data_IF_350718298731
#
_entry.id   IF_350718298731
#
_cell.length_a   1.000
_cell.length_b   1.000
_cell.length_c   1.000
_cell.angle_alpha   90.00
_cell.angle_beta   90.00
_cell.angle_gamma   90.00
#
_symmetry.space_group_name_H-M   'P 1'
#
loop_
_entity.id
_entity.type
_entity.pdbx_description
1 polymer ?
#
# COMPACT_ATOMS: atom_id res chain seq x y z
N UNK A 1 -74.52 -32.51 -2.95
CA UNK A 1 -74.38 -30.97 -3.55
C UNK A 1 -74.74 -30.14 -2.40
N UNK A 2 -73.31 -29.83 -1.93
CA UNK A 2 -73.18 -28.83 -0.35
C UNK A 2 -72.98 -28.24 -0.81
N UNK A 3 -73.54 -26.60 -1.08
CA UNK A 3 -72.62 -25.46 -0.90
C UNK A 3 -72.25 -25.07 0.51
N UNK A 4 -71.41 -24.38 0.38
CA UNK A 4 -70.39 -23.51 2.03
C UNK A 4 -70.49 -22.26 1.26
N UNK A 5 -71.21 -21.69 2.67
CA UNK A 5 -71.31 -19.93 2.12
C UNK A 5 -70.02 -19.36 2.75
N UNK A 6 -70.01 -18.24 1.87
CA UNK A 6 -68.66 -17.27 1.79
C UNK A 6 -68.26 -16.59 3.71
N UNK A 7 -66.98 -16.52 4.18
CA UNK A 7 -66.83 -15.37 5.08
C UNK A 7 -66.37 -13.81 4.39
N UNK A 8 -67.02 -13.19 5.28
CA UNK A 8 -66.76 -11.38 5.10
C UNK A 8 -65.87 -10.80 4.31
N UNK A 9 -66.00 -9.60 4.03
CA UNK A 9 -64.87 -8.76 3.84
C UNK A 9 -64.64 -7.81 5.23
N UNK A 10 -63.15 -7.97 5.34
CA UNK A 10 -62.58 -7.50 6.56
C UNK A 10 -61.79 -6.09 6.12
N UNK A 11 -62.47 -5.27 7.03
CA UNK A 11 -62.44 -3.25 6.56
C UNK A 11 -60.92 -3.22 6.70
N UNK A 12 -60.86 -2.16 5.70
CA UNK A 12 -59.39 -1.45 5.76
C UNK A 12 -59.47 -0.63 6.95
N UNK A 13 -58.36 -1.31 7.76
CA UNK A 13 -58.11 -0.29 9.07
C UNK A 13 -57.16 -0.56 10.00
N UNK A 14 -56.13 -1.45 9.34
CA UNK A 14 -54.72 -2.15 10.10
C UNK A 14 -53.34 -2.20 8.97
N UNK A 15 -53.12 -1.21 8.25
CA UNK A 15 -51.85 -0.58 7.81
C UNK A 15 -51.46 1.28 8.50
N UNK A 16 -51.63 0.77 9.58
CA UNK A 16 -50.32 1.68 10.52
C UNK A 16 -49.70 1.84 12.01
N UNK A 17 -49.06 0.65 12.12
CA UNK A 17 -48.27 0.62 13.41
C UNK A 17 -47.43 -0.56 13.48
N UNK A 18 -45.89 -0.63 13.30
CA UNK A 18 -44.93 -1.16 13.47
C UNK A 18 -43.78 -1.50 12.86
N UNK A 19 -42.96 -0.83 12.49
CA UNK A 19 -41.16 -1.09 11.94
C UNK A 19 -40.60 -0.11 12.43
N UNK A 20 -39.72 -0.05 13.46
CA UNK A 20 -39.18 0.20 14.53
C UNK A 20 -38.30 -0.68 15.37
N UNK A 21 -36.85 -0.25 15.06
CA UNK A 21 -36.38 -1.50 16.40
C UNK A 21 -35.83 -2.58 15.77
N UNK A 22 -35.35 -3.43 14.86
CA UNK A 22 -33.62 -4.42 15.23
C UNK A 22 -32.95 -4.21 14.10
N UNK A 23 -31.73 -4.05 14.17
CA UNK A 23 -31.04 -5.18 13.15
C UNK A 23 -29.65 -4.47 13.75
N UNK A 24 -29.28 -4.98 14.66
CA UNK A 24 -27.29 -5.46 14.97
C UNK A 24 -27.58 -6.69 14.89
N UNK A 25 -25.94 -7.39 15.08
CA UNK A 25 -25.69 -8.12 14.33
C UNK A 25 -25.90 -8.89 13.11
N UNK A 26 -24.99 -9.28 11.54
CA UNK A 26 -24.51 -10.24 11.30
C UNK A 26 -23.31 -9.97 10.18
N UNK A 27 -22.19 -10.39 10.72
CA UNK A 27 -20.95 -10.17 10.12
C UNK A 27 -20.38 -11.35 10.63
N UNK A 28 -20.44 -12.56 9.81
CA UNK A 28 -19.74 -13.69 10.05
C UNK A 28 -20.24 -15.11 8.86
N UNK A 29 -19.72 -14.76 7.36
CA UNK A 29 -18.63 -15.25 7.09
C UNK A 29 -18.37 -15.78 5.49
N UNK A 30 -17.17 -15.70 5.12
CA UNK A 30 -16.75 -15.90 3.58
C UNK A 30 -15.69 -16.53 3.59
N UNK A 31 -15.74 -18.12 3.51
CA UNK A 31 -14.97 -18.79 2.96
C UNK A 31 -13.61 -18.16 2.98
N UNK A 32 -12.04 -18.55 3.75
CA UNK A 32 -10.98 -18.53 3.02
C UNK A 32 -10.75 -19.71 1.48
N UNK A 33 -10.35 -18.69 0.42
CA UNK A 33 -8.95 -19.48 -0.22
C UNK A 33 -7.77 -19.34 -0.10
N UNK A 34 -7.04 -20.02 0.43
CA UNK A 34 -5.78 -20.33 0.52
C UNK A 34 -4.49 -20.13 -0.70
N UNK A 35 -4.34 -18.69 -0.96
CA UNK A 35 -2.63 -19.02 -1.74
C UNK A 35 -1.76 -18.38 -1.10
N UNK A 36 -0.79 -19.63 -0.93
CA UNK A 36 0.41 -19.71 -0.18
C UNK A 36 1.61 -18.76 -1.24
N UNK A 37 2.15 -18.05 -0.22
CA UNK A 37 3.00 -17.26 -0.59
C UNK A 37 4.36 -17.68 0.42
N UNK A 38 5.10 -18.41 -0.27
CA UNK A 38 6.32 -18.60 0.62
C UNK A 38 7.26 -17.52 0.49
N UNK A 39 7.82 -16.63 0.96
CA UNK A 39 8.68 -16.19 1.41
C UNK A 39 9.47 -15.90 2.75
N UNK A 40 11.01 -17.04 2.71
CA UNK A 40 11.92 -17.13 3.52
C UNK A 40 12.68 -15.93 4.27
N UNK A 41 12.41 -15.37 5.15
CA UNK A 41 13.76 -14.25 5.89
C UNK A 41 14.63 -15.36 6.79
N UNK A 42 15.86 -15.78 5.92
CA UNK A 42 16.97 -16.57 6.98
C UNK A 42 17.63 -15.35 7.43
N UNK A 43 17.26 -15.43 8.76
CA UNK A 43 18.32 -14.83 9.96
C UNK A 43 19.12 -15.70 10.87
N UNK A 44 20.67 -15.66 10.43
CA UNK A 44 21.77 -16.65 10.79
C UNK A 44 22.16 -15.91 12.05
N UNK A 45 21.53 -17.01 12.95
CA UNK A 45 22.74 -16.27 14.44
C UNK A 45 23.91 -17.79 14.64
N UNK A 46 24.73 -16.63 15.03
CA UNK A 46 26.46 -17.11 15.71
C UNK A 46 26.60 -15.69 16.64
N UNK A 47 27.24 -15.48 17.70
CA UNK A 47 27.46 -16.06 18.74
C UNK A 47 29.01 -15.85 18.82
N UNK A 48 28.97 -15.08 19.90
CA UNK A 48 29.87 -14.80 21.24
C UNK A 48 31.54 -14.83 21.06
N UNK A 49 32.72 -14.64 20.87
CA UNK A 49 33.86 -14.50 21.72
C UNK A 49 34.27 -13.29 21.79
N UNK A 50 34.91 -12.95 23.03
CA UNK A 50 35.59 -11.89 23.82
C UNK A 50 36.97 -11.95 23.66
N UNK A 51 37.46 -10.35 23.26
CA UNK A 51 38.65 -10.51 24.40
C UNK A 51 39.03 -8.71 23.40
N UNK A 52 40.13 -7.97 24.94
CA UNK A 52 40.08 -6.58 24.52
C UNK A 52 41.91 -6.24 23.82
N UNK A 53 41.81 -5.07 23.07
CA UNK A 53 42.80 -4.11 23.46
C UNK A 53 42.41 -2.59 22.83
N UNK A 54 43.03 -1.93 23.07
CA UNK A 54 42.97 -0.55 22.92
C UNK A 54 43.77 -0.07 21.24
N UNK A 55 43.56 0.98 20.67
CA UNK A 55 44.62 1.79 20.02
C UNK A 55 44.91 1.76 18.35
N UNK A 56 44.28 2.52 18.19
CA UNK A 56 44.84 3.64 16.76
C UNK A 56 44.18 4.09 15.85
N UNK A 57 43.35 4.95 15.32
CA UNK A 57 42.94 5.84 14.08
C UNK A 57 43.07 5.02 12.82
N UNK A 58 42.38 4.87 12.30
CA UNK A 58 42.60 4.92 10.75
C UNK A 58 40.86 5.33 10.31
N UNK A 59 41.31 6.34 9.50
CA UNK A 59 40.40 7.36 8.55
C UNK A 59 40.06 6.27 7.28
N UNK A 60 38.93 5.78 7.29
CA UNK A 60 38.58 5.12 6.07
C UNK A 60 37.35 5.67 5.12
N UNK A 61 38.32 6.44 4.41
CA UNK A 61 37.06 6.42 2.97
C UNK A 61 37.15 5.12 2.86
N UNK A 62 35.75 4.61 2.39
CA UNK A 62 35.25 3.22 2.10
C UNK A 62 35.15 3.89 0.59
N UNK A 63 36.05 3.99 -0.54
CA UNK A 63 36.04 3.81 -1.58
C UNK A 63 34.42 4.06 -2.67
N UNK A 64 34.43 4.97 -3.16
CA UNK A 64 33.85 4.80 -4.61
C UNK A 64 34.23 3.94 -5.35
N UNK A 65 33.06 2.85 -5.02
CA UNK A 65 32.93 1.56 -6.38
C UNK A 65 31.89 2.64 -7.11
N UNK A 66 33.27 3.49 -7.84
CA UNK A 66 32.67 3.03 -9.80
C UNK A 66 32.32 1.97 -10.35
N UNK A 67 31.15 1.67 -10.11
CA UNK A 67 30.09 0.62 -10.82
C UNK A 67 30.55 0.90 -12.24
N UNK A 68 31.43 0.24 -12.57
CA UNK A 68 31.56 0.69 -14.44
C UNK A 68 30.52 0.37 -15.06
N UNK A 69 30.57 1.32 -16.42
CA UNK A 69 29.62 0.83 -17.53
C UNK A 69 29.87 -0.28 -18.21
N UNK A 70 28.80 -1.19 -17.39
CA UNK A 70 28.18 -2.63 -17.92
C UNK A 70 27.33 -2.38 -18.95
N UNK A 71 27.86 -2.17 -20.37
CA UNK A 71 26.69 -1.91 -21.23
C UNK A 71 25.91 -3.30 -21.74
N UNK A 72 25.39 -3.70 -20.40
CA UNK A 72 23.61 -4.29 -20.57
C UNK A 72 22.77 -3.09 -20.85
N UNK A 73 21.26 -4.08 -20.94
CA UNK A 73 19.98 -3.23 -21.69
C UNK A 73 19.92 -2.48 -19.93
N UNK A 74 20.00 -0.98 -19.68
CA UNK A 74 19.95 -0.24 -18.61
C UNK A 74 18.23 -0.78 -17.88
N UNK A 75 18.26 -1.21 -16.80
CA UNK A 75 17.27 -1.73 -15.76
C UNK A 75 16.03 -0.57 -16.53
N UNK A 76 16.45 0.30 -16.12
CA UNK A 76 15.28 1.76 -16.61
C UNK A 76 14.50 1.32 -18.14
N UNK A 77 15.55 1.10 -19.21
CA UNK A 77 15.09 0.85 -20.60
C UNK A 77 13.96 -0.41 -20.37
N UNK A 78 14.55 -1.30 -20.03
CA UNK A 78 13.78 -2.21 -19.69
C UNK A 78 12.33 -2.31 -19.37
N UNK A 79 12.27 -1.92 -18.16
CA UNK A 79 11.07 -1.60 -17.60
C UNK A 79 10.49 -0.07 -18.00
N UNK A 80 10.42 0.40 -18.63
CA UNK A 80 10.25 1.67 -19.77
C UNK A 80 9.64 0.91 -20.42
N UNK A 81 9.82 0.14 -21.61
CA UNK A 81 9.83 -0.89 -22.76
C UNK A 81 8.41 -1.89 -22.07
N UNK A 82 8.40 -2.20 -21.06
CA UNK A 82 7.41 -2.67 -20.61
C UNK A 82 6.00 -2.09 -20.29
N UNK A 83 6.16 -0.61 -19.37
CA UNK A 83 4.95 -0.16 -19.19
C UNK A 83 4.38 0.47 -20.59
N UNK A 84 5.42 1.09 -21.65
CA UNK A 84 5.33 1.63 -22.53
C UNK A 84 4.25 0.76 -23.67
N UNK A 85 4.61 -0.91 -23.64
CA UNK A 85 3.99 -1.75 -24.40
C UNK A 85 2.47 -1.84 -23.77
N UNK A 86 2.11 -1.68 -22.50
CA UNK A 86 1.67 -1.88 -21.30
C UNK A 86 0.12 -0.28 -21.83
N UNK A 87 0.89 0.58 -22.14
CA UNK A 87 -0.21 1.73 -22.22
C UNK A 87 -0.87 1.82 -23.68
N UNK A 88 0.08 1.02 -24.56
CA UNK A 88 -0.01 1.05 -25.87
C UNK A 88 -1.34 -0.30 -26.05
N UNK A 89 -0.87 -1.19 -25.46
CA UNK A 89 -2.06 -2.55 -25.40
C UNK A 89 -3.82 -1.66 -24.62
N UNK A 90 -3.33 -0.46 -23.53
CA UNK A 90 -4.53 0.15 -22.88
C UNK A 90 -5.01 1.00 -23.45
N UNK A 91 -4.45 1.85 -25.04
CA UNK A 91 -4.49 3.00 -25.68
C UNK A 91 -5.14 3.83 -24.66
N UNK A 92 -3.52 4.25 -23.93
CA UNK A 92 -3.49 5.25 -23.04
C UNK A 92 -2.53 6.46 -23.22
N UNK A 93 -2.56 7.56 -23.74
CA UNK A 93 -1.31 8.38 -23.51
C UNK A 93 -0.40 8.59 -22.13
N UNK A 94 0.51 8.72 -22.12
CA UNK A 94 1.70 8.60 -21.03
C UNK A 94 3.22 8.25 -21.85
N UNK A 95 3.62 9.99 -20.88
CA UNK A 95 5.10 10.84 -20.95
C UNK A 95 5.70 9.48 -20.21
N UNK A 96 6.80 8.97 -20.51
CA UNK A 96 8.02 7.91 -19.86
C UNK A 96 8.93 9.14 -19.44
N UNK A 97 8.99 9.62 -18.12
CA UNK A 97 10.76 9.60 -17.86
C UNK A 97 11.48 8.25 -16.71
N UNK A 98 12.70 8.49 -17.20
CA UNK A 98 13.63 7.44 -16.43
C UNK A 98 14.40 8.34 -16.12
N UNK A 99 15.21 8.34 -14.81
CA UNK A 99 15.79 8.69 -13.53
C UNK A 99 16.91 7.60 -13.19
N UNK A 100 18.49 7.28 -13.05
CA UNK A 100 19.09 6.71 -12.40
C UNK A 100 19.87 7.03 -11.12
N UNK A 101 19.49 7.15 -10.04
CA UNK A 101 20.19 7.79 -9.01
C UNK A 101 20.41 6.70 -8.16
N UNK A 102 21.97 6.49 -7.42
CA UNK A 102 22.36 5.85 -6.20
C UNK A 102 21.98 4.25 -6.65
N UNK A 103 22.50 3.93 -7.66
CA UNK A 103 21.86 2.61 -8.45
C UNK A 103 20.28 1.78 -8.26
N UNK A 104 19.66 3.06 -8.37
CA UNK A 104 18.19 2.41 -8.69
C UNK A 104 17.64 3.39 -9.53
N UNK A 105 16.98 2.72 -10.27
CA UNK A 105 15.74 3.30 -11.78
C UNK A 105 14.79 3.78 -11.22
N UNK A 106 14.39 4.96 -11.26
CA UNK A 106 13.05 5.62 -11.01
C UNK A 106 12.47 6.21 -12.41
N UNK A 107 11.16 5.91 -12.62
CA UNK A 107 10.27 5.71 -14.02
C UNK A 107 9.02 6.43 -13.57
N UNK A 108 8.66 7.60 -14.05
CA UNK A 108 7.46 8.71 -13.89
C UNK A 108 6.74 8.34 -15.08
N UNK A 109 5.51 8.16 -14.95
CA UNK A 109 4.62 8.27 -15.65
C UNK A 109 3.52 9.64 -15.82
N UNK A 110 3.31 10.43 -16.73
CA UNK A 110 2.89 11.38 -16.33
C UNK A 110 1.83 10.99 -17.82
N UNK A 111 0.57 12.09 -17.72
CA UNK A 111 0.06 12.28 -18.70
C UNK A 111 -0.47 13.88 -19.04
N UNK A 112 -0.61 14.25 -19.91
CA UNK A 112 -1.28 15.77 -20.33
C UNK A 112 -3.16 15.38 -20.03
N UNK A 113 -3.82 14.50 -20.74
CA UNK A 113 -5.12 14.22 -20.40
C UNK A 113 -5.51 13.98 -19.21
N UNK A 114 -6.50 14.61 -18.84
CA UNK A 114 -7.33 13.96 -18.28
C UNK A 114 -7.90 13.20 -16.81
N UNK A 115 -7.61 12.15 -17.88
CA UNK A 115 -7.95 10.83 -17.77
C UNK A 115 -7.42 9.99 -18.28
N UNK A 116 -6.36 9.43 -18.49
CA UNK A 116 -5.73 9.06 -19.16
C UNK A 116 -5.17 7.39 -18.11
N UNK A 117 -4.19 8.17 -17.07
CA UNK A 117 -3.47 7.61 -16.22
C UNK A 117 -4.57 7.15 -15.19
N UNK A 118 -6.12 8.04 -14.99
CA UNK A 118 -6.68 7.64 -13.74
C UNK A 118 -7.20 6.41 -13.60
N UNK A 119 -7.21 5.43 -13.92
CA UNK A 119 -6.76 3.93 -13.48
C UNK A 119 -5.62 3.42 -13.02
N UNK A 120 -4.90 3.68 -13.18
CA UNK A 120 -3.08 3.24 -13.50
C UNK A 120 -2.67 4.30 -12.13
N UNK A 121 -2.67 5.49 -12.05
CA UNK A 121 -2.39 6.10 -11.39
C UNK A 121 -3.23 5.72 -9.05
N UNK A 122 -3.88 4.91 -9.20
CA UNK A 122 -4.24 4.35 -8.06
C UNK A 122 -2.96 3.60 -7.10
N UNK A 123 -3.11 4.35 -5.96
CA UNK A 123 -1.76 3.41 -5.11
C UNK A 123 -1.50 2.26 -5.45
N UNK A 124 -2.57 1.54 -4.99
CA UNK A 124 -2.49 -0.20 -5.32
C UNK A 124 -2.29 -0.25 -6.44
N UNK A 125 -2.48 -0.38 -7.23
CA UNK A 125 -2.44 -0.29 -8.88
C UNK A 125 -0.79 0.20 -9.11
N UNK A 126 -0.47 1.15 -8.77
CA UNK A 126 0.87 1.39 -9.16
C UNK A 126 1.95 0.39 -8.87
N UNK A 127 1.52 0.39 -7.46
CA UNK A 127 2.09 -1.13 -6.28
C UNK A 127 2.19 -2.16 -6.99
N UNK A 128 1.16 -2.12 -7.55
CA UNK A 128 1.19 -3.64 -8.54
C UNK A 128 2.11 -3.93 -9.75
N UNK A 129 1.99 -2.69 -10.49
CA UNK A 129 2.39 -2.28 -11.64
C UNK A 129 4.08 -2.53 -11.21
N UNK A 130 4.08 -1.80 -10.12
CA UNK A 130 5.86 -1.65 -9.88
C UNK A 130 6.03 -3.17 -9.80
N UNK A 131 5.86 -4.01 -8.82
CA UNK A 131 6.20 -5.36 -8.60
C UNK A 131 5.84 -6.52 -9.83
N UNK A 132 5.07 -6.35 -10.66
CA UNK A 132 4.86 -6.56 -11.44
C UNK A 132 6.41 -6.54 -13.22
N UNK A 133 6.57 -4.89 -12.87
CA UNK A 133 7.31 -4.76 -14.13
C UNK A 133 8.85 -5.08 -13.31
N UNK A 134 8.70 -5.05 -11.86
CA UNK A 134 10.22 -5.48 -11.41
C UNK A 134 10.48 -7.51 -11.64
N UNK A 135 9.50 -8.03 -12.00
CA UNK A 135 9.84 -9.57 -12.40
C UNK A 135 9.76 -9.67 -14.12
N UNK A 136 9.94 -8.45 -14.62
CA UNK A 136 9.94 -8.22 -16.40
C UNK A 136 11.29 -8.00 -16.58
N UNK A 137 11.56 -7.05 -15.92
CA UNK A 137 13.28 -6.75 -15.37
C UNK A 137 13.83 -8.12 -15.55
N UNK A 138 13.30 -8.29 -14.08
CA UNK A 138 14.47 -10.03 -13.80
C UNK A 138 14.17 -11.03 -14.35
N UNK A 139 13.14 -11.05 -15.19
CA UNK A 139 12.85 -12.11 -16.20
C UNK A 139 13.78 -11.96 -17.30
N UNK A 140 14.45 -11.23 -17.66
CA UNK A 140 14.73 -10.45 -19.22
C UNK A 140 16.70 -10.33 -18.33
N UNK A 141 17.06 -9.90 -17.52
CA UNK A 141 18.26 -9.62 -17.03
C UNK A 141 18.99 -10.75 -16.77
N UNK A 142 17.68 -11.59 -15.73
CA UNK A 142 18.48 -12.22 -13.95
C UNK A 142 18.53 -11.63 -13.23
N UNK A 143 18.83 -10.63 -12.90
CA UNK A 143 18.82 -9.65 -11.82
C UNK A 143 17.81 -8.95 -10.74
N UNK A 144 17.77 -8.77 -9.56
CA UNK A 144 17.24 -8.50 -8.99
C UNK A 144 16.69 -6.89 -9.46
N UNK A 145 15.87 -6.06 -9.38
CA UNK A 145 15.54 -5.35 -10.20
C UNK A 145 15.10 -4.16 -8.71
N UNK A 146 16.00 -2.79 -8.52
CA UNK A 146 15.26 -1.92 -7.31
C UNK A 146 14.26 -0.82 -7.57
N UNK A 147 13.78 -0.94 -9.17
CA UNK A 147 12.98 0.11 -10.00
C UNK A 147 12.11 0.54 -9.06
N UNK A 148 11.85 2.13 -9.08
CA UNK A 148 11.01 2.74 -8.34
C UNK A 148 9.68 3.51 -9.63
N UNK A 149 8.12 3.13 -9.26
CA UNK A 149 7.87 3.98 -10.57
C UNK A 149 6.82 4.63 -9.36
N UNK A 150 6.36 6.02 -10.45
CA UNK A 150 5.81 6.32 -10.38
C UNK A 150 4.48 7.05 -11.05
N UNK A 151 3.11 7.20 -11.27
CA UNK A 151 2.72 7.06 -12.77
C UNK A 151 1.56 8.23 -11.88
N UNK A 152 1.36 9.38 -12.52
CA UNK A 152 0.45 10.55 -12.67
C UNK A 152 0.45 11.07 -10.95
N UNK A 153 1.14 11.05 -10.30
CA UNK A 153 1.54 11.41 -8.96
C UNK A 153 0.79 10.56 -7.73
N UNK A 154 1.01 9.79 -8.54
CA UNK A 154 0.18 8.48 -7.07
C UNK A 154 0.77 8.52 -6.04
N UNK A 155 2.18 8.53 -5.37
CA UNK A 155 2.53 8.37 -4.18
C UNK A 155 2.23 9.61 -3.30
N UNK A 156 2.17 10.75 -4.06
CA UNK A 156 0.91 12.04 -3.62
C UNK A 156 -0.18 11.83 -3.41
N UNK A 157 -0.75 11.35 -4.04
CA UNK A 157 -1.97 11.00 -3.93
C UNK A 157 -2.22 10.37 -2.45
N UNK A 158 -1.29 9.34 -2.50
CA UNK A 158 -1.25 8.28 -1.23
C UNK A 158 -1.13 8.68 -0.24
N UNK A 159 -0.13 10.24 0.06
CA UNK A 159 0.40 10.47 1.29
C UNK A 159 -1.04 11.69 1.45
N UNK A 160 -1.21 12.59 0.90
CA UNK A 160 -3.00 12.99 0.82
C UNK A 160 -3.34 12.18 1.44
N UNK A 161 -4.09 10.89 1.15
CA UNK A 161 -5.18 9.74 1.71
C UNK A 161 -4.72 9.47 2.94
N UNK A 162 -3.16 9.49 3.21
CA UNK A 162 -2.78 9.14 4.82
C UNK A 162 -2.90 9.85 5.91
N UNK A 163 -2.79 11.13 5.09
CA UNK A 163 -2.65 12.71 5.76
C UNK A 163 -4.22 12.69 6.20
N UNK A 164 -4.76 12.73 5.63
CA UNK A 164 -6.90 12.57 5.44
C UNK A 164 -7.25 11.58 7.24
N UNK A 165 -6.58 10.01 6.73
CA UNK A 165 -6.46 9.14 7.75
C UNK A 165 -6.37 9.54 9.35
N UNK A 166 -5.43 10.24 9.03
CA UNK A 166 -4.80 11.16 10.09
C UNK A 166 -5.17 12.05 11.07
N UNK A 167 -5.43 12.55 10.05
CA UNK A 167 -7.11 13.84 10.46
C UNK A 167 -7.80 12.82 11.19
N UNK A 168 -8.94 12.39 10.85
CA UNK A 168 -9.83 11.90 10.87
C UNK A 168 -9.54 10.77 12.72
N UNK A 169 -8.64 10.10 12.10
CA UNK A 169 -7.97 9.76 13.65
C UNK A 169 -8.01 10.94 15.27
N UNK A 170 -6.86 12.48 14.81
CA UNK A 170 -7.00 12.98 15.46
C UNK A 170 -7.88 13.67 15.70
N UNK A 171 -9.03 13.78 15.03
CA UNK A 171 -10.53 14.13 15.65
C UNK A 171 -10.89 13.36 16.14
N UNK A 172 -11.46 11.64 16.27
CA UNK A 172 -11.47 11.28 17.14
C UNK A 172 -10.63 11.24 19.19
N UNK A 173 -9.44 11.61 18.71
CA UNK A 173 -8.65 11.56 20.73
C UNK A 173 -9.22 13.13 20.41
N UNK A 174 -9.56 14.27 19.98
CA UNK A 174 -9.65 15.62 20.40
C UNK A 174 -11.31 15.16 21.36
N UNK A 175 -12.04 14.14 20.52
CA UNK A 175 -13.95 14.30 20.93
C UNK A 175 -13.21 13.17 22.63
N UNK A 176 -12.13 12.55 22.70
CA UNK A 176 -12.10 11.86 23.86
C UNK A 176 -11.91 10.80 23.60
N UNK A 177 -11.22 9.87 22.53
CA UNK A 177 -11.05 8.76 22.78
C UNK A 177 -9.69 8.62 22.78
N UNK A 178 -9.27 7.49 23.79
CA UNK A 178 -7.82 7.19 23.91
C UNK A 178 -6.72 6.85 23.02
N UNK A 179 -7.48 6.08 22.27
CA UNK A 179 -6.25 5.64 20.70
C UNK A 179 -7.14 6.04 19.86
N UNK A 180 -6.37 5.53 18.44
CA UNK A 180 -7.61 5.31 17.29
C UNK A 180 -6.54 4.42 16.09
N UNK A 181 -6.74 3.53 16.20
CA UNK A 181 -6.26 2.39 15.17
C UNK A 181 -6.66 2.92 13.70
N UNK A 182 -5.27 2.89 12.80
CA UNK A 182 -5.82 3.11 11.39
C UNK A 182 -6.09 1.82 11.14
N UNK A 183 -5.90 1.85 9.45
CA UNK A 183 -6.19 0.42 8.47
C UNK A 183 -5.00 -0.54 8.25
N UNK A 184 -4.51 -1.22 8.10
CA UNK A 184 -3.32 -1.84 7.74
C UNK A 184 -2.69 -1.46 6.50
N UNK A 185 -1.30 -1.27 6.83
CA UNK A 185 -0.69 -0.31 5.47
C UNK A 185 0.67 -0.84 5.60
N UNK A 186 1.54 -0.56 4.73
CA UNK A 186 2.81 -1.37 4.26
C UNK A 186 3.86 -0.78 5.36
N UNK A 187 4.86 -0.91 5.58
CA UNK A 187 5.93 -0.59 6.20
C UNK A 187 6.75 0.66 5.93
N UNK A 188 6.37 0.78 4.23
CA UNK A 188 7.08 2.15 4.37
C UNK A 188 5.38 3.98 4.52
N UNK A 189 4.14 2.91 4.64
CA UNK A 189 3.23 4.00 4.88
C UNK A 189 3.28 3.88 6.52
N UNK A 190 3.14 3.35 6.94
CA UNK A 190 3.81 2.86 7.96
C UNK A 190 4.16 4.12 8.72
N UNK A 191 5.86 4.16 8.70
CA UNK A 191 6.53 5.19 8.80
C UNK A 191 6.15 6.77 7.90
N UNK A 192 5.36 6.95 7.11
CA UNK A 192 5.04 8.36 6.45
C UNK A 192 3.92 8.62 7.79
N UNK A 193 2.87 7.65 8.29
CA UNK A 193 2.28 7.99 8.94
C UNK A 193 2.52 8.35 10.33
N UNK A 194 3.35 7.96 11.10
CA UNK A 194 4.18 8.25 11.89
C UNK A 194 4.43 9.51 12.11
N UNK A 195 5.60 10.06 10.63
CA UNK A 195 6.02 11.23 10.41
C UNK A 195 4.83 12.17 10.13
N UNK A 196 4.08 12.08 9.43
CA UNK A 196 2.89 12.96 9.79
C UNK A 196 2.18 12.72 11.14
N UNK A 197 2.09 11.99 11.86
CA UNK A 197 1.27 11.97 13.40
C UNK A 197 2.23 12.69 14.12
N UNK A 198 3.89 12.07 14.02
CA UNK A 198 4.61 13.05 15.23
C UNK A 198 3.99 14.90 14.75
N UNK A 199 4.01 15.25 13.56
CA UNK A 199 4.06 16.43 13.33
C UNK A 199 3.17 17.57 13.56
N UNK A 200 2.29 16.51 14.12
CA UNK A 200 0.71 16.91 14.54
C UNK A 200 0.75 17.05 16.58
N UNK A 201 1.98 16.18 17.05
CA UNK A 201 2.35 16.06 18.26
C UNK A 201 1.57 14.72 18.95
N UNK A 202 1.07 14.03 18.22
CA UNK A 202 0.50 12.71 18.66
C UNK A 202 1.92 11.83 18.69
N UNK A 203 0.93 10.40 19.23
CA UNK A 203 2.26 9.21 19.42
C UNK A 203 1.57 8.47 18.42
N UNK A 204 2.25 7.58 17.79
CA UNK A 204 2.17 6.27 17.26
C UNK A 204 2.79 5.11 17.35
N UNK A 205 2.58 4.09 17.66
CA UNK A 205 2.88 2.68 17.54
C UNK A 205 2.51 1.44 16.79
N UNK A 206 3.18 0.83 16.30
CA UNK A 206 2.74 -0.07 15.22
C UNK A 206 2.70 -1.70 16.08
N UNK A 207 1.15 -2.31 15.23
CA UNK A 207 0.57 -3.35 16.36
C UNK A 207 0.14 -3.64 15.30
N UNK A 208 0.31 -5.58 15.52
CA UNK A 208 -0.22 -6.57 14.45
C UNK A 208 1.12 -7.13 13.85
N UNK A 209 0.95 -7.81 13.15
CA UNK A 209 2.00 -8.83 12.29
C UNK A 209 1.04 -9.27 10.87
N UNK A 210 2.42 -9.19 9.81
CA UNK A 210 2.32 -9.22 8.38
C UNK A 210 1.07 -8.43 7.72
N UNK A 211 0.04 -9.08 7.35
CA UNK A 211 -1.09 -8.46 6.68
C UNK A 211 -1.45 -7.42 7.27
N UNK A 212 -1.95 -7.93 8.37
CA UNK A 212 -3.02 -7.07 9.71
C UNK A 212 -2.55 -5.78 10.54
N UNK A 213 -0.69 -5.92 10.11
CA UNK A 213 -0.33 -4.71 10.76
C UNK A 213 0.11 -2.99 10.93
N UNK A 214 -0.86 -2.65 11.29
CA UNK A 214 -1.35 -1.39 11.41
C UNK A 214 -0.77 -0.45 12.69
N UNK A 215 -1.04 0.78 11.97
CA UNK A 215 -0.69 1.52 13.22
C UNK A 215 -1.79 2.04 14.20
N UNK A 216 -1.91 2.29 15.63
CA UNK A 216 -2.43 2.92 16.38
C UNK A 216 -1.62 4.42 17.12
N UNK A 217 -2.96 5.39 16.90
CA UNK A 217 -2.57 6.82 17.22
C UNK A 217 -2.89 7.07 18.89
N UNK A 218 -2.08 7.56 19.33
CA UNK A 218 -2.57 7.76 21.01
C UNK A 218 -1.98 9.06 21.45
N UNK A 219 -2.30 9.84 22.34
CA UNK A 219 -2.07 10.88 22.98
C UNK A 219 -0.98 10.91 24.38
N UNK A 220 -0.07 11.50 23.73
CA UNK A 220 1.07 11.61 24.71
C UNK A 220 0.64 11.74 26.01
#
# INVERSE_FOLDING_TARGET
MTSAPLPADESADDRLAAASQTTDEAIASNGALEVASVVSDAESSTGDVSDASEGQSDVRDDDDVDAGDDAGPDEGDIAADYIEELLDILDLDGDIDIETRGGRSYISVDSSGENDLRVLSKPETVTALQELTRIAVQAKTGEFSRLILDVGGSRATREQELAALVERAAERLEEGATSASLPPMSSYERKLVHDIVAARGFTSESEGEGRDRHTVVTRP
#
